data_IF_622229954103
#
_entry.id   IF_622229954103
#
_cell.length_a   1.000
_cell.length_b   1.000
_cell.length_c   1.000
_cell.angle_alpha   90.00
_cell.angle_beta   90.00
_cell.angle_gamma   90.00
#
_symmetry.space_group_name_H-M   'P 1'
#
loop_
_entity.id
_entity.type
_entity.pdbx_description
1 polymer ?
#
# COMPACT_ATOMS: atom_id res chain seq x y z
N UNK A 1 12.40 15.98 -15.48
CA UNK A 1 12.33 14.35 -14.42
C UNK A 1 11.00 14.11 -14.81
N UNK A 2 10.89 13.27 -15.56
CA UNK A 2 9.57 12.58 -16.46
C UNK A 2 8.28 12.80 -15.68
N UNK A 3 7.73 13.40 -16.47
CA UNK A 3 6.17 13.49 -16.23
C UNK A 3 5.73 11.82 -16.60
N UNK A 4 5.12 11.35 -15.88
CA UNK A 4 3.89 10.38 -15.91
C UNK A 4 2.77 10.43 -16.56
N UNK A 5 3.27 9.78 -18.00
CA UNK A 5 2.26 10.18 -19.19
C UNK A 5 1.36 8.84 -19.05
N UNK A 6 0.86 8.78 -18.08
CA UNK A 6 -0.29 7.57 -18.06
C UNK A 6 -1.43 7.96 -18.92
N UNK A 7 -1.86 7.10 -20.14
CA UNK A 7 -2.47 7.88 -21.02
C UNK A 7 -4.15 8.13 -20.73
N UNK A 8 -4.50 8.05 -19.48
CA UNK A 8 -5.75 8.45 -18.52
C UNK A 8 -5.52 8.83 -17.27
N UNK A 9 -5.76 10.01 -17.52
CA UNK A 9 -5.30 10.80 -16.19
C UNK A 9 -5.84 9.87 -14.78
N UNK A 10 -4.42 9.03 -14.09
CA UNK A 10 -4.79 8.20 -12.95
C UNK A 10 -6.00 8.68 -11.96
N UNK A 11 -6.48 10.52 -12.33
CA UNK A 11 -7.41 10.55 -11.56
C UNK A 11 -9.08 9.94 -12.31
N UNK A 12 -8.78 9.83 -13.46
CA UNK A 12 -10.28 9.40 -13.61
C UNK A 12 -10.27 7.44 -13.61
N UNK A 13 -9.14 7.32 -13.51
CA UNK A 13 -9.00 5.35 -13.26
C UNK A 13 -9.32 5.22 -11.88
N UNK A 14 -8.81 6.42 -11.01
CA UNK A 14 -9.58 6.33 -9.63
C UNK A 14 -10.88 6.56 -9.76
N UNK A 15 -11.49 7.61 -10.15
CA UNK A 15 -12.83 7.86 -10.75
C UNK A 15 -13.61 6.62 -11.18
N UNK A 16 -13.12 5.85 -11.87
CA UNK A 16 -13.84 4.99 -12.69
C UNK A 16 -14.31 3.74 -11.89
N UNK A 17 -13.17 3.44 -11.05
CA UNK A 17 -12.56 2.26 -9.56
C UNK A 17 -13.83 2.92 -8.51
N UNK A 18 -14.14 4.12 -7.92
CA UNK A 18 -14.76 4.78 -6.98
C UNK A 18 -16.32 4.01 -7.46
N UNK A 19 -16.74 4.21 -9.33
CA UNK A 19 -18.08 4.38 -9.34
C UNK A 19 -18.20 2.93 -9.69
N UNK A 20 -17.42 1.96 -9.83
CA UNK A 20 -17.50 0.37 -10.32
C UNK A 20 -17.97 -0.43 -9.05
N UNK A 21 -16.83 -0.06 -7.84
CA UNK A 21 -16.63 -1.03 -7.08
C UNK A 21 -18.27 -0.92 -6.44
N UNK A 22 -18.92 -2.33 -5.83
CA UNK A 22 -20.04 -2.24 -5.17
C UNK A 22 -19.63 -1.36 -3.03
N UNK A 23 -18.41 -1.58 -3.02
CA UNK A 23 -17.94 -1.10 -1.41
C UNK A 23 -17.35 -0.59 -1.58
N UNK A 24 -16.39 -0.04 -0.56
CA UNK A 24 -15.29 0.58 0.00
C UNK A 24 -14.29 -0.58 -0.06
N UNK A 25 -14.49 -2.10 0.57
CA UNK A 25 -13.35 -3.01 -0.09
C UNK A 25 -12.94 -3.66 -1.16
N UNK A 26 -13.85 -3.22 -1.93
CA UNK A 26 -13.77 -3.55 -3.17
C UNK A 26 -12.86 -2.25 -3.62
N UNK A 27 -13.69 -1.65 -3.68
CA UNK A 27 -12.65 0.20 -3.93
C UNK A 27 -11.07 0.05 -3.90
N UNK A 28 -10.58 -0.33 -2.64
CA UNK A 28 -9.46 -0.74 -1.78
C UNK A 28 -8.82 -1.93 -1.95
N UNK A 29 -9.70 -2.97 -2.71
CA UNK A 29 -8.86 -4.36 -3.79
C UNK A 29 -8.52 -4.01 -5.02
N UNK A 30 -9.52 -2.98 -5.48
CA UNK A 30 -8.63 -2.82 -6.90
C UNK A 30 -8.15 -1.62 -7.03
N UNK A 31 -8.07 -0.92 -6.15
CA UNK A 31 -6.97 0.29 -5.77
C UNK A 31 -5.25 -0.52 -5.68
N UNK A 32 -5.57 -1.50 -4.99
CA UNK A 32 -4.09 -2.46 -4.48
C UNK A 32 -3.48 -2.78 -5.90
N UNK A 33 -4.38 -3.58 -6.64
CA UNK A 33 -3.85 -4.18 -7.68
C UNK A 33 -3.76 -3.44 -9.03
N UNK A 34 -4.02 -2.27 -9.23
CA UNK A 34 -3.98 -0.96 -10.17
C UNK A 34 -2.43 -0.74 -9.66
N UNK A 35 -2.44 -0.26 -8.78
CA UNK A 35 -1.25 0.39 -7.82
C UNK A 35 -0.04 -0.49 -8.42
N UNK A 36 -0.27 -1.88 -7.68
CA UNK A 36 0.72 -2.68 -8.16
C UNK A 36 1.18 -3.45 -9.23
N UNK A 37 0.48 -3.54 -10.30
CA UNK A 37 0.34 -3.56 -11.59
C UNK A 37 1.12 -2.21 -12.34
N UNK A 38 0.72 -0.78 -12.37
CA UNK A 38 1.40 0.44 -12.65
C UNK A 38 3.04 0.60 -12.47
N UNK A 39 3.29 0.19 -11.19
CA UNK A 39 4.53 0.19 -10.30
C UNK A 39 5.49 -0.99 -10.80
N UNK A 40 4.81 -2.25 -10.98
CA UNK A 40 5.56 -3.12 -11.25
C UNK A 40 5.84 -2.70 -13.22
N UNK A 41 5.39 -2.25 -13.97
CA UNK A 41 5.46 -1.63 -15.20
C UNK A 41 6.68 -0.82 -14.87
N UNK A 42 6.42 0.02 -14.39
CA UNK A 42 7.48 1.59 -14.52
C UNK A 42 8.70 0.53 -13.56
N UNK A 43 8.66 0.15 -13.23
CA UNK A 43 10.08 -0.72 -12.31
C UNK A 43 10.88 -1.55 -12.66
N UNK A 44 9.96 -2.44 -13.75
CA UNK A 44 10.48 -3.86 -14.42
C UNK A 44 10.55 -5.10 -13.22
N UNK A 45 9.77 -5.27 -12.09
CA UNK A 45 9.95 -5.99 -11.22
C UNK A 45 8.42 -6.15 -10.57
N UNK A 46 8.41 -7.44 -9.83
CA UNK A 46 6.48 -7.74 -8.86
C UNK A 46 6.57 -6.75 -8.01
N UNK A 47 5.73 -5.86 -8.12
CA UNK A 47 5.19 -5.05 -6.93
C UNK A 47 4.13 -5.67 -6.48
N UNK A 48 4.01 -5.74 -4.89
CA UNK A 48 3.04 -6.19 -3.99
C UNK A 48 2.40 -4.74 -2.75
N UNK A 49 1.03 -4.50 -3.07
CA UNK A 49 0.74 -3.58 -2.23
C UNK A 49 -0.60 -3.71 -1.38
N UNK A 50 -0.56 -3.10 -0.28
CA UNK A 50 -1.38 -3.36 0.72
C UNK A 50 -1.98 -1.92 1.24
N UNK A 51 -3.42 -1.99 1.57
CA UNK A 51 -4.02 -0.84 2.44
C UNK A 51 -4.18 -1.47 4.13
N UNK A 52 -4.06 -0.34 5.27
CA UNK A 52 -4.07 -0.99 6.34
C UNK A 52 -4.93 0.28 6.95
N UNK A 53 -6.54 0.10 7.34
CA UNK A 53 -6.87 0.93 8.20
C UNK A 53 -7.01 1.23 9.41
N UNK A 54 -6.79 2.65 9.74
CA UNK A 54 -6.85 1.93 11.59
C UNK A 54 -8.44 2.54 11.89
N UNK A 55 -8.82 2.08 12.73
CA UNK A 55 -10.13 1.95 13.06
C UNK A 55 -10.22 2.21 14.61
N UNK A 56 -11.11 2.98 15.29
CA UNK A 56 -10.95 3.09 16.72
C UNK A 56 -9.85 2.84 17.93
N UNK A 57 -8.32 3.00 17.23
CA UNK A 57 -7.21 2.07 17.45
C UNK A 57 -7.05 0.89 17.20
N UNK A 58 -7.54 -0.01 16.40
CA UNK A 58 -7.22 -1.23 16.06
C UNK A 58 -7.10 -1.32 14.62
N UNK A 59 -5.90 -1.33 14.28
CA UNK A 59 -5.25 -1.48 13.08
C UNK A 59 -5.65 -3.03 12.07
N UNK A 60 -5.96 -2.67 10.74
CA UNK A 60 -6.46 -4.14 10.04
C UNK A 60 -5.66 -3.51 8.63
N UNK A 61 -5.43 -4.58 8.67
CA UNK A 61 -5.12 -4.83 6.34
C UNK A 61 -6.55 -4.78 5.86
N UNK A 62 -6.82 -3.96 5.56
CA UNK A 62 -8.16 -3.53 4.88
C UNK A 62 -7.94 -4.54 3.37
N UNK A 63 -6.95 -4.53 2.50
CA UNK A 63 -6.92 -5.02 1.10
C UNK A 63 -5.00 -5.22 1.03
N UNK A 64 -5.48 -6.08 -0.29
CA UNK A 64 -4.11 -6.30 -0.92
C UNK A 64 -4.30 -6.84 -2.32
N UNK A 65 -3.03 -6.57 -3.47
CA UNK A 65 -3.06 -6.83 -4.47
C UNK A 65 -2.56 -8.44 -4.61
N UNK A 66 -1.88 -9.13 -3.39
CA UNK A 66 -1.59 -10.40 -3.80
C UNK A 66 -1.65 -10.67 -2.33
N UNK A 67 -1.68 -11.92 -2.34
CA UNK A 67 -1.49 -12.74 -0.34
C UNK A 67 -0.26 -12.51 -0.17
N UNK A 68 0.47 -12.12 -0.71
CA UNK A 68 2.06 -12.04 -0.48
C UNK A 68 2.30 -10.44 0.55
N UNK A 69 1.37 -9.42 -0.34
CA UNK A 69 1.09 -8.60 0.70
C UNK A 69 0.77 -8.51 1.43
N UNK A 70 -0.73 -9.47 2.00
CA UNK A 70 -1.30 -8.86 2.91
C UNK A 70 -0.59 -9.76 4.04
N UNK A 71 0.63 -10.73 4.17
CA UNK A 71 1.63 -11.48 5.24
C UNK A 71 2.39 -10.31 5.20
N UNK A 72 3.09 -9.79 4.44
CA UNK A 72 4.08 -8.61 4.54
C UNK A 72 3.33 -7.33 5.52
N UNK A 73 1.99 -7.22 5.22
CA UNK A 73 1.77 -6.15 6.08
C UNK A 73 1.36 -6.54 7.70
N UNK A 74 0.67 -7.77 7.67
CA UNK A 74 0.04 -8.42 9.07
C UNK A 74 1.01 -8.53 9.91
N UNK A 75 2.78 -9.09 9.58
CA UNK A 75 4.17 -9.22 10.16
C UNK A 75 4.60 -8.04 10.40
N UNK A 76 4.27 -7.06 9.73
CA UNK A 76 4.55 -5.85 10.26
C UNK A 76 3.69 -4.93 11.33
N UNK A 77 2.20 -5.40 11.27
CA UNK A 77 1.95 -4.55 12.35
C UNK A 77 2.01 -5.27 13.32
N UNK A 78 2.17 -6.76 13.65
CA UNK A 78 2.62 -7.75 14.80
C UNK A 78 3.72 -6.95 15.83
N UNK A 79 4.70 -6.23 14.99
CA UNK A 79 5.86 -5.79 15.44
C UNK A 79 5.21 -4.49 16.29
N UNK A 80 4.04 -3.78 16.26
CA UNK A 80 3.57 -2.52 17.72
C UNK A 80 4.38 -1.59 16.73
N UNK A 81 5.73 -1.32 16.09
CA UNK A 81 6.06 0.15 15.85
C UNK A 81 6.87 -0.09 14.30
N UNK A 82 5.82 -0.70 13.18
CA UNK A 82 6.30 -0.54 11.83
C UNK A 82 6.25 0.36 11.23
N UNK A 83 6.96 0.76 10.04
CA UNK A 83 7.02 1.85 9.30
C UNK A 83 5.24 2.56 8.56
N UNK A 84 4.13 1.65 8.70
CA UNK A 84 3.33 1.98 8.06
C UNK A 84 2.63 2.65 9.36
N UNK A 85 3.04 1.86 10.27
CA UNK A 85 2.28 2.44 11.63
C UNK A 85 2.78 4.18 12.12
N UNK A 86 4.37 3.75 11.20
CA UNK A 86 4.86 5.64 12.21
C UNK A 86 4.33 6.32 11.08
N UNK A 87 4.39 6.02 9.75
CA UNK A 87 3.72 6.66 8.43
C UNK A 87 2.30 7.17 9.12
N UNK A 88 1.28 6.14 9.30
CA UNK A 88 -0.10 6.64 9.81
C UNK A 88 0.13 7.60 11.06
N UNK A 89 0.85 7.12 12.17
CA UNK A 89 0.73 8.16 13.08
C UNK A 89 1.64 9.51 12.81
N UNK A 90 2.49 9.75 11.84
CA UNK A 90 2.70 11.25 11.80
C UNK A 90 2.59 12.12 10.48
N UNK A 91 1.51 10.79 9.55
CA UNK A 91 1.14 11.71 8.19
C UNK A 91 1.84 11.70 7.52
N UNK A 92 3.55 11.37 7.65
CA UNK A 92 4.20 11.48 6.73
C UNK A 92 4.65 9.47 5.62
N UNK A 93 5.09 10.14 4.51
CA UNK A 93 5.85 9.30 3.41
C UNK A 93 6.93 8.45 4.23
N UNK A 94 7.03 7.05 4.44
CA UNK A 94 8.06 6.62 4.92
C UNK A 94 8.64 5.77 3.95
N UNK A 95 9.70 5.80 3.14
CA UNK A 95 10.27 5.19 2.43
C UNK A 95 11.68 4.24 3.56
N UNK A 96 11.62 2.90 3.18
CA UNK A 96 12.43 1.84 3.74
C UNK A 96 13.37 1.40 2.16
N UNK A 97 14.78 1.60 2.12
CA UNK A 97 15.40 1.54 0.90
C UNK A 97 15.86 -0.20 1.27
N UNK A 98 15.90 -0.76 2.40
CA UNK A 98 16.32 -2.33 2.78
C UNK A 98 16.27 -2.53 4.19
N UNK A 99 14.51 -3.19 4.02
CA UNK A 99 14.50 -4.04 5.54
C UNK A 99 15.27 -4.34 6.49
N UNK A 100 16.56 -5.01 5.77
CA UNK A 100 17.12 -5.93 6.93
C UNK A 100 18.45 -4.46 7.89
N UNK A 101 18.41 -3.40 6.68
CA UNK A 101 19.05 -2.61 8.06
C UNK A 101 18.90 -1.31 8.04
N UNK A 102 17.09 -1.28 8.29
CA UNK A 102 16.44 -0.02 8.65
C UNK A 102 16.64 -0.14 10.62
N UNK A 103 16.97 0.68 11.08
CA UNK A 103 17.50 0.55 12.76
C UNK A 103 16.24 0.64 13.27
N UNK A 104 15.12 1.12 12.56
CA UNK A 104 13.84 1.05 13.40
C UNK A 104 13.30 -0.38 13.56
N UNK A 105 13.89 -1.38 12.87
CA UNK A 105 13.78 -2.68 12.91
C UNK A 105 14.38 -3.34 13.93
N UNK A 106 15.43 -2.86 15.14
CA UNK A 106 16.22 -3.13 15.35
C UNK A 106 15.91 -4.37 16.80
N UNK A 107 14.79 -4.25 17.04
CA UNK A 107 14.22 -5.16 17.78
C UNK A 107 12.62 -6.28 17.52
N UNK A 108 13.66 -7.68 16.74
CA UNK A 108 12.87 -8.53 16.88
C UNK A 108 13.48 -9.74 17.97
#
# INVERSE_FOLDING_TARGET
MDQITLDTSVAEQLQDLVISSEDVNGFLTELCELSAAALSRILGRDISCAVTLSRHHRTTTAAWSNPEARLFDEIQHSFGEGPCLHAMTTGTTVLVRDTRTDRRRRRA
#
